data_IF_130668801320
#
_entry.id   IF_130668801320
#
_cell.length_a   1.000
_cell.length_b   1.000
_cell.length_c   1.000
_cell.angle_alpha   90.00
_cell.angle_beta   90.00
_cell.angle_gamma   90.00
#
_symmetry.space_group_name_H-M   'P 1'
#
loop_
_entity.id
_entity.type
_entity.pdbx_description
1 polymer ?
#
# COMPACT_ATOMS: atom_id res chain seq x y z
N UNK A 1 22.13 15.48 -12.18
CA UNK A 1 20.77 15.10 -12.73
C UNK A 1 20.87 13.58 -12.74
N UNK A 2 19.43 13.30 -11.94
CA UNK A 2 19.19 11.81 -11.66
C UNK A 2 18.67 11.18 -13.29
N UNK A 3 19.58 10.12 -13.43
CA UNK A 3 18.76 9.21 -14.60
C UNK A 3 17.66 8.54 -14.20
N UNK A 4 17.48 7.91 -13.45
CA UNK A 4 16.37 7.18 -12.63
C UNK A 4 16.19 7.46 -11.19
N UNK A 5 14.53 7.35 -11.12
CA UNK A 5 14.03 7.62 -9.85
C UNK A 5 13.27 6.33 -9.77
N UNK A 6 13.17 5.86 -8.69
CA UNK A 6 12.14 4.90 -8.22
C UNK A 6 11.16 5.40 -7.03
N UNK A 7 10.14 5.05 -7.47
CA UNK A 7 8.73 5.55 -6.18
C UNK A 7 8.07 3.94 -5.69
N UNK A 8 8.43 4.03 -4.47
CA UNK A 8 8.11 2.92 -3.88
C UNK A 8 6.89 3.24 -2.78
N UNK A 9 5.54 2.29 -3.38
CA UNK A 9 4.10 2.20 -2.12
C UNK A 9 4.03 0.57 -1.67
N UNK A 10 4.08 0.28 -0.26
CA UNK A 10 3.58 -0.80 -0.13
C UNK A 10 2.52 -0.13 1.42
N UNK A 11 1.54 -1.33 1.66
CA UNK A 11 0.80 -1.44 2.29
C UNK A 11 0.63 -2.71 2.95
N UNK A 12 0.65 -3.13 4.32
CA UNK A 12 0.90 -4.09 5.25
C UNK A 12 0.51 -4.24 6.53
N UNK A 13 -0.27 -5.18 6.61
CA UNK A 13 -0.81 -5.16 8.52
C UNK A 13 0.41 -5.50 9.45
N UNK A 14 1.31 -4.38 9.69
CA UNK A 14 2.63 -4.24 10.98
C UNK A 14 2.20 -5.27 12.28
N UNK A 15 3.58 -5.79 12.44
CA UNK A 15 3.93 -6.34 13.99
C UNK A 15 2.73 -6.84 14.17
N UNK A 16 2.04 -7.66 13.79
CA UNK A 16 1.58 -8.64 13.85
C UNK A 16 1.36 -10.15 13.11
N UNK A 17 1.23 -11.48 13.93
CA UNK A 17 0.93 -12.98 13.11
C UNK A 17 -0.33 -12.67 12.54
N UNK A 18 -1.33 -12.22 13.43
CA UNK A 18 -3.02 -12.32 13.27
C UNK A 18 -3.28 -11.13 14.14
N UNK A 19 -4.12 -10.09 13.15
CA UNK A 19 -5.35 -9.48 13.80
C UNK A 19 -6.00 -9.96 14.85
N UNK A 20 -6.46 -8.77 15.83
CA UNK A 20 -7.45 -9.33 16.98
C UNK A 20 -8.61 -9.87 16.26
N UNK A 21 -9.34 -10.69 16.90
CA UNK A 21 -10.68 -11.76 16.14
C UNK A 21 -11.55 -10.78 15.98
N UNK A 22 -12.39 -10.45 14.88
CA UNK A 22 -13.45 -9.28 14.76
C UNK A 22 -14.46 -11.14 14.75
N UNK A 23 -15.79 -10.65 15.58
CA UNK A 23 -17.26 -11.41 15.07
C UNK A 23 -18.52 -11.19 14.64
N UNK A 24 -18.80 -11.71 13.70
CA UNK A 24 -19.79 -10.91 13.27
C UNK A 24 -21.39 -11.07 14.10
N UNK A 25 -21.62 -10.28 14.46
CA UNK A 25 -23.07 -10.14 15.26
C UNK A 25 -24.19 -10.79 14.91
N UNK A 26 -23.90 -11.01 13.27
CA UNK A 26 -25.46 -11.41 12.74
C UNK A 26 -25.16 -12.81 12.78
N UNK A 27 -24.34 -13.40 12.12
CA UNK A 27 -23.98 -15.17 11.82
C UNK A 27 -23.32 -15.53 13.18
N UNK A 28 -22.39 -14.83 14.02
CA UNK A 28 -21.69 -15.06 15.19
C UNK A 28 -20.60 -16.24 14.58
N UNK A 29 -20.08 -15.34 13.17
CA UNK A 29 -18.60 -15.96 12.50
C UNK A 29 -17.75 -14.92 13.29
N UNK A 30 -16.53 -15.94 13.69
CA UNK A 30 -15.12 -15.02 14.35
C UNK A 30 -13.99 -15.11 13.42
N UNK A 31 -13.64 -14.06 12.80
CA UNK A 31 -12.44 -14.32 11.69
C UNK A 31 -11.46 -13.12 12.43
N UNK A 32 -10.55 -13.54 11.89
CA UNK A 32 -8.99 -13.32 12.25
C UNK A 32 -7.88 -13.69 11.06
N UNK A 33 -7.24 -12.32 10.17
CA UNK A 33 -6.34 -11.99 9.45
C UNK A 33 -5.40 -12.57 9.88
N UNK A 34 -4.72 -13.42 8.57
CA UNK A 34 -3.09 -12.76 8.64
C UNK A 34 -2.11 -11.83 8.78
N UNK A 35 -1.58 -11.28 9.85
CA UNK A 35 -0.85 -10.26 9.45
C UNK A 35 0.47 -10.33 8.43
N UNK A 36 1.54 -9.27 8.34
CA UNK A 36 2.61 -9.44 7.64
C UNK A 36 3.97 -10.04 8.30
N UNK A 37 3.73 -9.94 9.91
CA UNK A 37 4.95 -9.99 10.63
C UNK A 37 6.33 -9.70 10.32
N UNK A 38 6.36 -7.96 10.07
CA UNK A 38 7.30 -7.44 9.55
C UNK A 38 6.86 -6.14 9.82
N UNK A 39 7.74 -4.79 10.05
CA UNK A 39 7.66 -3.66 10.22
C UNK A 39 8.24 -3.24 9.34
N UNK A 40 8.31 -1.48 9.03
CA UNK A 40 8.36 -0.44 8.06
C UNK A 40 10.11 -1.00 7.71
N UNK A 41 9.80 -1.40 6.29
CA UNK A 41 11.44 -1.40 5.78
C UNK A 41 10.96 -1.46 4.09
N UNK A 42 12.15 -0.46 3.03
CA UNK A 42 11.70 -0.60 1.70
C UNK A 42 12.24 -1.82 0.86
N UNK A 43 12.77 -2.80 1.46
CA UNK A 43 13.44 -4.36 1.29
C UNK A 43 12.29 -5.20 1.57
N UNK A 44 11.40 -4.87 0.94
CA UNK A 44 10.16 -5.72 1.13
C UNK A 44 9.35 -6.37 -0.22
N UNK A 45 9.68 -5.97 -1.20
CA UNK A 45 9.53 -6.48 -2.65
C UNK A 45 9.54 -7.68 -3.52
N UNK A 46 8.16 -8.11 -3.86
CA UNK A 46 8.16 -9.59 -3.82
C UNK A 46 8.87 -10.67 -3.17
N UNK A 47 8.68 -9.97 -1.76
CA UNK A 47 8.44 -11.12 -0.31
C UNK A 47 7.07 -11.67 -0.32
N UNK A 48 6.11 -11.15 -0.37
CA UNK A 48 5.18 -11.55 0.08
C UNK A 48 4.67 -11.06 1.29
N UNK A 49 5.15 -10.09 1.47
CA UNK A 49 4.60 -9.50 3.03
C UNK A 49 4.33 -8.00 2.92
N UNK A 50 3.34 -7.95 2.05
CA UNK A 50 2.69 -6.63 1.66
C UNK A 50 0.93 -6.71 1.15
N UNK A 51 -0.07 -6.32 1.70
CA UNK A 51 -1.09 -6.66 1.32
C UNK A 51 -1.05 -5.65 -0.43
N UNK A 52 -0.44 -4.58 -0.50
CA UNK A 52 -0.02 -4.17 -1.98
C UNK A 52 1.15 -3.69 -1.99
N UNK A 53 2.00 -3.61 -3.23
CA UNK A 53 3.03 -3.40 -3.46
C UNK A 53 2.47 -3.12 -4.74
N UNK A 54 3.41 -1.40 -5.03
CA UNK A 54 3.24 -0.92 -6.22
C UNK A 54 5.04 -0.18 -6.30
N UNK A 55 4.93 -0.03 -7.04
CA UNK A 55 6.58 0.42 -8.22
C UNK A 55 6.13 1.51 -9.10
N UNK A 56 6.81 2.69 -8.74
CA UNK A 56 7.04 3.46 -10.57
C UNK A 56 8.41 3.70 -10.69
N UNK A 57 9.35 3.52 -12.02
CA UNK A 57 10.69 4.32 -11.99
C UNK A 57 10.25 5.14 -13.22
N UNK A 58 10.68 6.30 -13.04
CA UNK A 58 10.99 7.36 -13.96
C UNK A 58 12.16 7.35 -14.68
N UNK A 59 12.45 6.97 -15.45
CA UNK A 59 13.63 6.70 -16.34
C UNK A 59 13.71 8.19 -17.17
N UNK A 60 14.46 9.36 -17.00
CA UNK A 60 14.58 10.24 -17.40
C UNK A 60 15.38 10.09 -18.89
N UNK A 61 16.56 9.44 -18.87
CA UNK A 61 17.36 9.09 -20.29
C UNK A 61 16.53 8.29 -21.70
N UNK A 62 15.56 7.35 -21.18
CA UNK A 62 14.52 7.04 -21.97
C UNK A 62 12.97 8.00 -21.99
N UNK A 63 13.22 8.44 -21.14
CA UNK A 63 11.63 9.93 -21.19
C UNK A 63 10.78 8.79 -21.04
N UNK A 64 10.42 7.49 -20.42
CA UNK A 64 9.36 6.09 -19.87
C UNK A 64 9.00 6.42 -18.17
N UNK A 65 8.14 6.22 -18.34
CA UNK A 65 7.25 5.62 -17.07
C UNK A 65 7.02 4.07 -16.83
N UNK A 66 7.69 3.31 -16.09
CA UNK A 66 7.42 2.07 -15.98
C UNK A 66 6.85 1.74 -14.46
N UNK A 67 5.90 1.23 -14.50
CA UNK A 67 4.68 0.57 -13.33
C UNK A 67 4.78 -0.74 -13.35
N UNK A 68 5.14 -1.10 -11.79
CA UNK A 68 4.65 -2.52 -11.28
C UNK A 68 3.51 -2.36 -10.36
N UNK A 69 3.02 -3.75 -10.10
CA UNK A 69 1.81 -3.56 -9.04
C UNK A 69 1.73 -5.19 -8.30
N UNK A 70 1.76 -5.51 -7.36
CA UNK A 70 1.61 -6.98 -7.20
C UNK A 70 0.57 -6.66 -5.40
N UNK A 71 -0.46 -7.48 -5.45
CA UNK A 71 -1.44 -7.69 -3.92
C UNK A 71 -0.52 -8.93 -3.24
N UNK A 72 -0.52 -8.81 -2.00
CA UNK A 72 -0.58 -10.00 -0.77
C UNK A 72 -1.78 -11.40 -1.10
N UNK A 73 -1.12 -12.13 -0.35
CA UNK A 73 -2.04 -13.47 -0.04
C UNK A 73 -2.58 -13.01 1.01
N UNK A 74 -4.23 -13.17 1.19
CA UNK A 74 -5.11 -12.72 2.01
C UNK A 74 -5.39 -14.40 3.16
N UNK A 75 -4.60 -14.13 3.93
CA UNK A 75 -5.24 -15.95 5.11
C UNK A 75 -5.97 -15.70 6.00
N UNK A 76 -6.94 -16.40 6.05
CA UNK A 76 -8.00 -15.86 6.61
C UNK A 76 -8.80 -17.44 7.56
N UNK A 77 -8.36 -16.87 9.05
CA UNK A 77 -9.10 -17.92 10.08
C UNK A 77 -10.39 -17.44 10.17
N UNK A 78 -11.65 -18.38 10.23
CA UNK A 78 -12.78 -18.20 10.23
C UNK A 78 -13.32 -19.51 11.01
N UNK A 79 -14.03 -18.94 12.72
CA UNK A 79 -14.50 -19.95 13.33
C UNK A 79 -15.83 -19.79 13.77
N UNK A 80 -16.83 -21.12 13.54
CA UNK A 80 -18.05 -21.14 13.19
C UNK A 80 -18.02 -20.76 15.09
N UNK A 81 -19.61 -20.42 15.35
CA UNK A 81 -20.19 -20.29 16.38
C UNK A 81 -20.13 -21.95 17.32
N UNK A 82 -19.49 -22.86 16.51
CA UNK A 82 -19.63 -23.80 17.55
C UNK A 82 -17.96 -24.49 17.43
N UNK A 83 -17.18 -23.25 17.30
CA UNK A 83 -15.87 -23.71 17.79
C UNK A 83 -15.35 -24.33 16.73
N UNK A 84 -15.93 -24.60 15.43
CA UNK A 84 -14.89 -25.34 14.17
C UNK A 84 -14.55 -23.83 13.46
N UNK A 85 -13.25 -24.14 13.26
CA UNK A 85 -12.12 -23.47 12.59
C UNK A 85 -11.72 -23.94 11.11
N UNK A 86 -12.03 -23.18 10.00
CA UNK A 86 -11.28 -23.60 8.33
C UNK A 86 -10.34 -22.26 8.22
N UNK A 87 -9.40 -22.26 7.88
CA UNK A 87 -8.47 -22.12 7.39
C UNK A 87 -9.01 -21.58 5.37
N UNK A 88 -9.15 -20.01 5.26
CA UNK A 88 -8.97 -20.20 3.77
C UNK A 88 -7.85 -18.58 2.85
N UNK A 89 -7.60 -18.95 2.03
CA UNK A 89 -6.89 -18.08 1.18
C UNK A 89 -7.22 -17.54 -0.20
N UNK A 90 -6.86 -16.37 -0.36
CA UNK A 90 -7.50 -15.80 -1.31
C UNK A 90 -6.35 -14.92 -2.02
N UNK A 91 -6.13 -14.04 -3.62
CA UNK A 91 -5.17 -13.13 -3.96
C UNK A 91 -6.39 -12.47 -4.39
N UNK A 92 -6.30 -11.18 -3.66
CA UNK A 92 -7.00 -9.94 -4.69
C UNK A 92 -6.36 -9.56 -5.94
N UNK A 93 -7.37 -9.06 -7.03
CA UNK A 93 -6.52 -8.73 -8.35
C UNK A 93 -5.69 -7.30 -8.64
N UNK A 94 -5.04 -7.23 -9.05
CA UNK A 94 -4.11 -6.21 -9.31
C UNK A 94 -4.88 -4.53 -10.06
N UNK A 95 -5.91 -5.10 -10.32
CA UNK A 95 -6.79 -4.25 -11.48
C UNK A 95 -7.01 -2.22 -10.46
N UNK A 96 -7.39 -2.68 -9.58
CA UNK A 96 -7.30 -1.24 -8.59
C UNK A 96 -6.04 -1.03 -8.07
N UNK A 97 -4.81 -1.24 -8.64
CA UNK A 97 -3.88 -0.61 -8.21
C UNK A 97 -2.54 0.27 -9.47
N UNK A 98 -3.05 0.99 -9.65
CA UNK A 98 -3.12 2.06 -11.22
C UNK A 98 -2.21 3.18 -10.78
N UNK A 99 -1.28 3.23 -12.11
CA UNK A 99 -0.79 4.28 -12.30
C UNK A 99 -1.27 5.47 -13.32
N UNK A 100 -1.83 7.04 -13.33
CA UNK A 100 -2.14 7.62 -14.30
C UNK A 100 -1.75 8.97 -14.38
N UNK A 101 -2.45 9.44 -15.18
CA UNK A 101 -1.62 10.83 -15.55
C UNK A 101 -0.46 11.42 -15.34
N UNK A 102 0.02 10.37 -16.50
CA UNK A 102 1.48 11.07 -16.41
C UNK A 102 1.81 11.87 -17.53
N UNK A 103 2.51 12.93 -17.04
CA UNK A 103 2.99 14.26 -17.88
C UNK A 103 4.80 14.39 -17.63
N UNK A 104 5.20 14.31 -19.07
CA UNK A 104 6.47 14.52 -18.57
C UNK A 104 6.81 16.62 -19.13
N UNK A 105 7.22 17.18 -18.38
CA UNK A 105 8.18 18.12 -18.10
C UNK A 105 9.43 18.34 -19.31
N UNK A 106 9.76 19.99 -19.10
CA UNK A 106 11.35 19.83 -19.64
C UNK A 106 12.11 19.20 -18.77
N UNK A 107 12.57 19.16 -17.46
CA UNK A 107 13.02 18.15 -16.31
C UNK A 107 12.17 18.21 -15.12
N UNK A 108 10.89 17.19 -15.36
CA UNK A 108 10.15 16.83 -14.56
C UNK A 108 9.41 15.70 -15.09
N UNK A 109 8.69 14.85 -14.26
CA UNK A 109 7.64 13.50 -14.47
C UNK A 109 6.63 13.92 -13.20
N UNK A 110 5.29 13.85 -14.04
CA UNK A 110 4.14 13.67 -12.81
C UNK A 110 3.56 12.98 -13.21
N UNK A 111 2.87 12.46 -12.04
CA UNK A 111 1.58 10.91 -11.63
C UNK A 111 1.03 10.79 -10.84
N UNK A 112 -0.01 10.04 -11.03
CA UNK A 112 -0.78 9.81 -9.70
C UNK A 112 -0.78 8.24 -9.71
N UNK A 113 -0.26 7.43 -8.76
CA UNK A 113 -0.24 6.19 -8.04
C UNK A 113 -1.66 6.35 -7.19
N UNK A 114 -2.52 5.32 -7.58
CA UNK A 114 -3.53 4.95 -6.79
C UNK A 114 -3.59 3.19 -6.49
N UNK A 115 -4.41 2.78 -5.00
CA UNK A 115 -4.80 1.58 -5.02
C UNK A 115 -6.38 1.89 -4.49
N UNK A 116 -7.15 0.59 -5.06
CA UNK A 116 -8.09 0.11 -3.92
C UNK A 116 -8.60 -0.89 -4.45
N UNK A 117 -8.37 -1.39 -2.99
CA UNK A 117 -8.30 -2.87 -2.84
C UNK A 117 -9.23 -3.93 -2.22
N UNK A 118 -9.42 -4.48 -2.52
CA UNK A 118 -10.94 -5.53 -1.36
C UNK A 118 -10.24 -6.89 -1.62
N UNK A 119 -10.93 -6.86 0.06
CA UNK A 119 -10.42 -8.29 0.24
C UNK A 119 -11.64 -9.40 -0.83
N UNK A 120 -10.20 -10.54 -1.27
CA UNK A 120 -10.80 -11.64 -1.83
C UNK A 120 -11.48 -12.28 -1.17
N UNK A 121 -11.66 -12.50 -0.18
CA UNK A 121 -12.14 -13.20 0.84
C UNK A 121 -13.51 -13.07 1.66
N UNK A 122 -13.93 -11.72 1.29
CA UNK A 122 -14.81 -11.06 2.25
C UNK A 122 -15.60 -9.97 0.99
N UNK A 123 -16.50 -10.41 0.25
CA UNK A 123 -17.19 -9.24 -0.68
C UNK A 123 -17.67 -8.11 -0.27
N UNK A 124 -18.18 -8.17 1.32
CA UNK A 124 -18.50 -6.94 1.76
C UNK A 124 -17.50 -6.09 3.08
N UNK A 125 -16.50 -6.67 2.83
CA UNK A 125 -15.26 -6.15 3.49
C UNK A 125 -14.98 -4.80 2.32
N UNK A 126 -14.63 -3.60 3.54
CA UNK A 126 -14.41 -2.23 2.65
C UNK A 126 -13.31 -2.44 1.99
N UNK A 127 -12.44 -1.66 0.96
CA UNK A 127 -11.59 -1.50 0.11
C UNK A 127 -10.54 -0.92 0.72
N UNK A 128 -9.13 -1.18 1.04
CA UNK A 128 -8.21 -0.26 1.12
C UNK A 128 -7.54 0.18 -0.21
N UNK A 129 -7.80 1.50 0.48
CA UNK A 129 -7.33 2.92 -0.83
C UNK A 129 -6.43 3.64 -0.18
N UNK A 130 -5.85 4.23 -1.14
CA UNK A 130 -4.80 5.14 -1.65
C UNK A 130 -4.82 6.44 -2.11
N UNK A 131 -4.32 7.36 -2.51
CA UNK A 131 -4.15 7.92 -3.95
C UNK A 131 -2.90 8.95 -3.39
N UNK A 132 -2.01 8.91 -4.37
CA UNK A 132 -0.87 9.88 -3.77
C UNK A 132 -0.20 10.79 -5.64
N UNK A 133 -0.38 12.00 -5.22
CA UNK A 133 0.68 12.64 -6.40
C UNK A 133 1.74 12.81 -6.89
N UNK A 134 2.35 12.64 -7.27
CA UNK A 134 4.43 12.51 -7.51
C UNK A 134 4.38 13.70 -8.72
N UNK A 135 5.39 14.37 -8.09
CA UNK A 135 6.29 15.22 -9.48
C UNK A 135 7.53 14.97 -9.06
N UNK A 136 8.48 14.41 -9.92
CA UNK A 136 9.77 14.12 -9.93
C UNK A 136 10.70 15.23 -10.48
N UNK A 137 11.82 15.77 -10.31
CA UNK A 137 12.75 16.30 -10.65
C UNK A 137 13.91 15.71 -11.50
N UNK A 138 14.26 16.01 -12.48
CA UNK A 138 15.93 15.52 -13.07
C UNK A 138 16.98 16.01 -12.50
N UNK A 139 16.45 17.02 -12.19
CA UNK A 139 18.16 17.86 -12.09
C UNK A 139 18.90 17.42 -10.73
N UNK A 140 18.05 16.57 -9.51
CA UNK A 140 18.54 16.46 -8.32
C UNK A 140 17.48 14.43 -7.86
N UNK A 141 16.62 14.45 -8.87
CA UNK A 141 16.09 13.02 -8.78
C UNK A 141 15.15 13.39 -7.14
N UNK A 142 15.02 14.87 -6.67
CA UNK A 142 13.91 15.05 -5.97
C UNK A 142 12.40 14.55 -6.60
N UNK A 143 11.33 14.41 -5.63
CA UNK A 143 10.24 14.10 -5.36
C UNK A 143 9.36 14.93 -4.82
N UNK A 144 8.37 15.16 -5.01
CA UNK A 144 7.39 16.25 -4.20
C UNK A 144 6.13 15.12 -4.30
N UNK A 145 5.59 14.74 -2.91
CA UNK A 145 4.31 14.08 -3.05
C UNK A 145 3.05 14.31 -2.27
N UNK A 146 2.23 14.86 -2.73
CA UNK A 146 0.68 14.60 -1.79
C UNK A 146 0.27 14.04 -1.96
N UNK A 147 -0.61 12.83 -0.48
CA UNK A 147 -1.17 12.01 -0.65
C UNK A 147 -1.91 11.96 0.26
N UNK A 148 -3.06 11.02 -0.07
CA UNK A 148 -4.42 10.52 0.99
C UNK A 148 -4.25 8.84 0.86
N UNK A 149 -4.88 8.61 1.86
CA UNK A 149 -5.27 7.13 2.09
C UNK A 149 -5.86 6.76 3.01
N UNK A 150 -6.70 5.52 3.50
CA UNK A 150 -7.70 5.31 5.14
C UNK A 150 -6.89 4.67 6.14
N UNK A 151 -7.28 4.77 7.29
CA UNK A 151 -6.62 5.06 8.31
C UNK A 151 -5.71 3.45 8.81
N UNK A 152 -5.86 2.51 7.91
CA UNK A 152 -5.77 1.31 8.17
C UNK A 152 -5.28 0.42 6.93
N UNK A 153 -4.85 -0.48 6.90
CA UNK A 153 -3.52 -0.47 7.81
C UNK A 153 -2.40 -0.02 7.90
N UNK A 154 -1.08 -0.25 7.85
CA UNK A 154 0.23 0.99 7.79
C UNK A 154 0.74 0.75 6.33
N UNK A 155 1.04 2.19 5.93
CA UNK A 155 1.17 2.69 4.39
C UNK A 155 2.89 3.06 4.59
N UNK A 156 3.65 3.10 3.48
CA UNK A 156 4.91 3.55 3.22
C UNK A 156 5.08 3.52 2.21
N UNK A 157 6.33 4.67 1.85
CA UNK A 157 5.99 5.77 0.99
C UNK A 157 8.12 5.63 0.82
N UNK A 158 8.57 5.69 -0.05
CA UNK A 158 9.78 5.81 -0.54
C UNK A 158 10.19 6.31 -1.48
N UNK A 159 11.57 6.56 -2.05
CA UNK A 159 12.11 7.31 -3.27
C UNK A 159 13.62 6.34 -3.39
N UNK A 160 13.68 5.88 -3.88
CA UNK A 160 15.52 5.70 -4.30
C UNK A 160 15.74 6.51 -5.99
N UNK A 161 17.03 6.98 -5.48
CA UNK A 161 17.69 7.57 -6.99
C UNK A 161 18.75 6.95 -7.65
N UNK A 162 19.03 6.38 -8.79
CA UNK A 162 19.80 6.06 -9.32
C UNK A 162 20.62 4.64 -8.57
N UNK A 163 19.42 3.90 -8.55
CA UNK A 163 20.28 2.87 -7.00
C UNK A 163 21.17 2.76 -5.97
N UNK A 164 20.51 3.80 -5.99
CA UNK A 164 21.42 4.58 -4.67
C UNK A 164 20.87 3.89 -3.11
N UNK A 165 20.48 4.36 -1.76
CA UNK A 165 20.00 4.14 -0.56
C UNK A 165 18.42 4.82 -0.85
N UNK A 166 17.33 3.78 -0.14
CA UNK A 166 16.31 4.33 -0.14
C UNK A 166 16.14 5.59 1.07
N UNK A 167 15.25 6.55 0.80
CA UNK A 167 14.67 7.52 1.76
C UNK A 167 13.41 7.51 1.77
N UNK A 168 12.62 7.61 2.96
CA UNK A 168 11.74 7.72 2.95
C UNK A 168 10.76 8.80 3.44
N UNK A 169 9.77 9.05 2.06
CA UNK A 169 8.75 9.91 1.97
C UNK A 169 7.39 10.06 3.06
N UNK A 170 6.88 9.05 3.12
CA UNK A 170 5.71 8.94 4.36
C UNK A 170 5.64 7.67 4.90
N UNK A 171 4.82 7.29 5.93
CA UNK A 171 5.18 6.00 6.66
C UNK A 171 3.48 6.28 7.71
N UNK A 172 2.88 5.44 7.80
CA UNK A 172 1.82 5.48 8.26
C UNK A 172 1.40 4.08 9.14
N UNK A 173 1.24 4.35 10.70
CA UNK A 173 1.18 2.99 11.48
C UNK A 173 0.06 3.17 12.17
N UNK A 174 -0.92 2.17 12.08
CA UNK A 174 -1.92 1.99 12.52
C UNK A 174 -2.44 1.95 14.08
N UNK A 175 -0.67 1.23 14.59
CA UNK A 175 -0.78 1.09 15.66
C UNK A 175 -0.64 2.10 16.62
N UNK A 176 -0.20 3.02 16.25
CA UNK A 176 0.20 4.91 17.10
C UNK A 176 -0.86 5.41 16.75
N UNK A 177 -1.81 5.43 15.76
CA UNK A 177 -2.88 6.37 15.70
C UNK A 177 -4.17 5.53 16.19
N UNK A 178 -4.53 4.07 16.67
CA UNK A 178 -5.45 3.51 16.86
C UNK A 178 -6.51 3.04 16.50
N UNK A 179 -5.86 3.11 14.90
CA UNK A 179 -7.44 2.71 14.00
C UNK A 179 -7.28 1.16 13.92
N UNK A 180 -8.23 0.95 13.51
CA UNK A 180 -9.11 -0.37 13.54
C UNK A 180 -8.83 -0.71 12.00
N UNK A 181 -9.53 -1.79 11.63
CA UNK A 181 -9.87 -2.62 10.20
C UNK A 181 -11.23 -1.81 10.09
N UNK A 182 -11.94 -0.94 10.84
CA UNK A 182 -13.51 0.16 10.61
C UNK A 182 -12.68 1.17 9.68
N UNK A 183 -11.91 1.59 9.95
CA UNK A 183 -10.73 2.49 9.31
C UNK A 183 -10.82 2.57 7.79
N UNK A 184 -11.12 1.28 7.62
CA UNK A 184 -10.94 1.15 5.76
C UNK A 184 -12.63 1.49 5.20
N UNK A 185 -13.46 1.73 6.12
CA UNK A 185 -14.37 2.28 5.91
C UNK A 185 -15.04 3.49 6.03
N UNK A 186 -15.30 3.93 4.30
CA UNK A 186 -15.08 5.74 4.58
C UNK A 186 -14.48 6.54 3.06
N UNK A 187 -14.00 7.73 4.24
CA UNK A 187 -13.12 8.48 3.09
C UNK A 187 -11.85 8.47 3.66
N UNK A 188 -10.39 8.19 2.50
CA UNK A 188 -9.21 8.76 2.39
C UNK A 188 -8.88 9.64 3.67
N UNK A 189 -9.10 9.40 5.33
CA UNK A 189 -8.94 10.63 6.10
C UNK A 189 -7.49 11.05 6.68
N UNK A 190 -6.28 10.32 6.22
CA UNK A 190 -5.38 10.82 6.63
C UNK A 190 -4.44 11.41 5.22
N UNK A 191 -4.24 12.58 5.76
CA UNK A 191 -3.40 13.35 4.18
C UNK A 191 -2.00 13.92 4.61
N UNK A 192 -1.20 13.32 3.89
CA UNK A 192 0.36 14.09 3.64
C UNK A 192 1.24 14.58 2.23
N UNK A 193 1.76 15.53 2.84
CA UNK A 193 2.98 16.55 1.59
C UNK A 193 4.51 16.02 2.39
N UNK A 194 4.93 15.66 1.61
CA UNK A 194 6.78 15.72 1.55
C UNK A 194 7.21 16.16 -0.04
N UNK A 195 8.82 16.23 0.37
CA UNK A 195 9.20 16.71 -0.53
C UNK A 195 10.85 16.34 -0.79
N UNK A 196 11.30 15.52 -1.12
CA UNK A 196 12.33 15.26 -0.78
C UNK A 196 13.60 14.24 -2.21
#
# INVERSE_FOLDING_TARGET
MATIVKIRGSVFIGGLQWLPAITDPATGITYEYAGDAREFSPETVNTGRSRVEQEVVVDFVKRKLFAFANTGLTSLRQTMPGGLTEMKQGKAPIDGVTVEGETWGAMTCSFVMKASVADPLRADAPTMDYEVHITVHEEDGKATVRGSHVGFPCFEFYKQVDFGDFEQLYTHDFRVTDDTPEAMDGEMEYHFERSL
#
